data_IF_105986261756
#
_entry.id   IF_105986261756
#
_cell.length_a   1.000
_cell.length_b   1.000
_cell.length_c   1.000
_cell.angle_alpha   90.00
_cell.angle_beta   90.00
_cell.angle_gamma   90.00
#
_symmetry.space_group_name_H-M   'P 1'
#
loop_
_entity.id
_entity.type
_entity.pdbx_description
1 polymer ?
#
# COMPACT_ATOMS: atom_id res chain seq x y z
N UNK A 1 22.28 15.71 -3.26
CA UNK A 1 20.82 15.90 -3.94
C UNK A 1 19.85 15.30 -3.21
N UNK A 2 18.84 16.32 -2.71
CA UNK A 2 17.86 16.05 -1.80
C UNK A 2 16.66 15.43 -3.23
N UNK A 3 16.54 13.47 -2.64
CA UNK A 3 14.91 13.59 -3.83
C UNK A 3 13.69 14.58 -3.19
N UNK A 4 13.65 15.46 -3.91
CA UNK A 4 12.36 16.44 -3.79
C UNK A 4 11.11 14.88 -4.37
N UNK A 5 10.22 14.37 -3.08
CA UNK A 5 9.32 13.64 -3.11
C UNK A 5 8.26 13.74 -4.32
N UNK A 6 8.01 13.41 -5.66
CA UNK A 6 7.51 13.78 -7.06
C UNK A 6 5.80 13.45 -6.56
N UNK A 7 5.35 14.60 -6.08
CA UNK A 7 4.16 15.00 -6.19
C UNK A 7 2.85 14.49 -6.92
N UNK A 8 2.44 13.43 -6.79
CA UNK A 8 1.48 12.86 -7.20
C UNK A 8 0.18 12.41 -6.12
N UNK A 9 -0.90 13.36 -6.05
CA UNK A 9 -2.18 12.66 -5.28
C UNK A 9 -2.53 11.09 -5.38
N UNK A 10 -2.26 10.38 -4.13
CA UNK A 10 -3.54 10.10 -3.58
C UNK A 10 -3.96 10.04 -1.70
N UNK A 11 -4.88 9.84 -1.59
CA UNK A 11 -5.63 9.27 -0.43
C UNK A 11 -4.71 9.66 0.67
N UNK A 12 -5.52 10.22 1.71
CA UNK A 12 -4.68 9.65 3.16
C UNK A 12 -5.29 8.45 3.75
N UNK A 13 -4.52 7.37 3.52
CA UNK A 13 -4.78 6.11 4.03
C UNK A 13 -5.04 6.00 5.47
N UNK A 14 -6.08 5.82 6.02
CA UNK A 14 -6.04 5.89 7.84
C UNK A 14 -5.26 4.52 8.14
N UNK A 15 -4.54 4.08 8.85
CA UNK A 15 -4.18 2.72 9.29
C UNK A 15 -5.57 2.24 10.25
N UNK A 16 -5.40 0.65 9.60
CA UNK A 16 -7.02 0.54 10.06
C UNK A 16 -6.70 -1.21 10.92
N UNK A 17 -6.56 -1.79 11.98
CA UNK A 17 -6.47 -2.97 12.26
C UNK A 17 -7.83 -3.99 11.49
N UNK A 18 -8.56 -3.46 11.50
CA UNK A 18 -9.90 -3.81 10.75
C UNK A 18 -9.76 -4.68 9.41
N UNK A 19 -9.25 -3.58 8.63
CA UNK A 19 -8.42 -4.35 7.58
C UNK A 19 -7.10 -4.79 7.13
N UNK A 20 -6.48 -4.96 9.04
CA UNK A 20 -5.30 -5.55 8.69
C UNK A 20 -5.56 -7.10 9.11
N UNK A 21 -6.41 -7.44 10.13
CA UNK A 21 -6.51 -8.33 11.02
C UNK A 21 -7.64 -9.62 9.94
N UNK A 22 -8.30 -9.01 9.80
CA UNK A 22 -9.75 -9.14 9.13
C UNK A 22 -10.49 -8.85 7.43
N UNK A 23 -9.92 -7.78 6.91
CA UNK A 23 -10.46 -7.23 5.87
C UNK A 23 -12.06 -6.62 6.05
N UNK A 24 -11.90 -5.67 7.08
CA UNK A 24 -12.98 -5.48 7.64
C UNK A 24 -13.36 -3.63 8.29
N UNK A 25 -13.83 -3.08 7.43
CA UNK A 25 -14.12 -2.03 8.45
C UNK A 25 -14.72 -1.96 9.51
N UNK A 26 -13.83 -1.32 10.77
CA UNK A 26 -14.38 -0.71 12.00
C UNK A 26 -16.07 -0.91 12.14
N UNK A 27 -17.21 -1.09 12.20
CA UNK A 27 -18.04 -0.91 11.76
C UNK A 27 -19.06 -1.25 11.26
N UNK A 28 -18.84 -2.16 9.92
CA UNK A 28 -19.79 -2.70 9.28
C UNK A 28 -19.61 -4.43 9.37
N UNK A 29 -20.82 -4.53 8.84
CA UNK A 29 -21.41 -6.25 8.51
C UNK A 29 -21.21 -6.42 6.97
N UNK A 30 -20.40 -7.34 6.72
CA UNK A 30 -19.98 -7.35 5.02
C UNK A 30 -21.00 -6.82 4.16
N UNK A 31 -20.68 -5.99 3.25
CA UNK A 31 -21.65 -5.64 2.51
C UNK A 31 -21.25 -6.13 0.90
N UNK A 32 -22.06 -6.84 0.43
CA UNK A 32 -21.57 -8.08 -0.62
C UNK A 32 -21.48 -6.44 -1.74
N UNK A 33 -19.90 -6.77 -2.27
CA UNK A 33 -19.34 -5.64 -2.96
C UNK A 33 -18.14 -5.24 -2.40
N UNK A 34 -17.71 -5.20 -0.83
CA UNK A 34 -16.35 -4.43 -0.57
C UNK A 34 -15.42 -5.34 -1.06
N UNK A 35 -14.49 -5.14 -1.43
CA UNK A 35 -13.38 -5.75 -2.22
C UNK A 35 -11.87 -4.46 -1.22
N UNK A 36 -11.09 -5.41 -1.14
CA UNK A 36 -9.82 -5.07 -0.66
C UNK A 36 -8.33 -5.81 -1.88
N UNK A 37 -7.83 -4.54 -1.68
CA UNK A 37 -6.31 -4.91 -2.79
C UNK A 37 -5.51 -5.33 -1.56
N UNK A 38 -4.14 -5.98 -1.92
CA UNK A 38 -3.20 -6.60 -1.22
C UNK A 38 -1.79 -6.20 -2.06
N UNK A 39 -0.98 -6.14 -1.18
CA UNK A 39 0.95 -6.40 -1.39
C UNK A 39 1.63 -7.17 -0.94
N UNK A 40 2.27 -7.83 -0.76
CA UNK A 40 2.84 -8.53 -0.78
C UNK A 40 4.37 -8.55 -0.41
N UNK A 41 5.57 -8.50 0.53
CA UNK A 41 6.99 -8.71 0.24
C UNK A 41 7.23 -9.62 1.60
N UNK A 42 8.51 -10.26 0.74
CA UNK A 42 9.02 -11.35 0.98
C UNK A 42 10.33 -11.35 1.31
N UNK A 43 11.46 -11.53 1.80
CA UNK A 43 12.48 -11.74 2.33
C UNK A 43 12.86 -12.71 2.91
N UNK A 44 14.55 -13.26 3.12
CA UNK A 44 14.87 -14.38 3.21
C UNK A 44 16.59 -14.10 4.00
N UNK A 45 17.10 -14.47 4.71
CA UNK A 45 18.39 -14.61 5.43
C UNK A 45 18.83 -15.86 6.14
N UNK A 46 19.87 -16.19 6.19
CA UNK A 46 20.14 -17.30 6.96
C UNK A 46 20.52 -16.45 8.20
N UNK A 47 20.39 -17.47 9.41
CA UNK A 47 19.91 -17.08 10.96
C UNK A 47 19.08 -17.69 11.71
N UNK A 48 19.13 -17.13 13.27
CA UNK A 48 18.65 -17.91 14.09
C UNK A 48 17.22 -16.61 13.88
N UNK A 49 16.17 -17.45 14.56
CA UNK A 49 15.09 -16.58 14.80
C UNK A 49 14.99 -16.18 16.31
N UNK A 50 15.68 -15.29 16.27
CA UNK A 50 15.46 -13.88 17.11
C UNK A 50 15.24 -12.46 16.31
N UNK A 51 14.97 -11.93 15.79
CA UNK A 51 14.52 -10.46 16.71
C UNK A 51 12.85 -9.84 16.48
N UNK A 52 12.23 -9.81 17.37
CA UNK A 52 11.18 -9.21 17.79
C UNK A 52 11.03 -7.69 18.15
N UNK A 53 11.92 -7.13 18.38
CA UNK A 53 12.19 -5.91 18.54
C UNK A 53 11.69 -5.01 17.56
N UNK A 54 10.63 -4.20 18.14
CA UNK A 54 9.79 -3.27 17.19
C UNK A 54 10.71 -2.09 16.34
N UNK A 55 11.64 -2.23 16.61
CA UNK A 55 12.85 -1.18 15.72
C UNK A 55 13.03 -2.41 14.38
N UNK A 56 13.63 -3.45 14.95
CA UNK A 56 14.07 -4.22 13.46
C UNK A 56 12.56 -4.27 12.42
N UNK A 57 11.52 -4.70 13.30
CA UNK A 57 10.42 -5.28 12.77
C UNK A 57 9.74 -2.91 11.79
N UNK A 58 9.79 -2.12 12.57
CA UNK A 58 9.61 -1.23 11.87
C UNK A 58 10.91 -0.96 9.90
N UNK A 59 11.77 -0.77 10.56
CA UNK A 59 12.78 -0.41 9.39
C UNK A 59 12.75 -1.84 8.22
N UNK A 60 11.77 -2.66 8.86
CA UNK A 60 11.81 -3.96 7.56
C UNK A 60 10.15 -3.90 7.29
N UNK A 61 9.53 -3.40 8.02
CA UNK A 61 8.13 -3.02 7.18
C UNK A 61 8.14 -1.68 6.55
N UNK A 62 9.61 -0.68 6.75
CA UNK A 62 9.76 0.67 5.91
C UNK A 62 10.44 0.17 4.51
N UNK A 63 11.23 -1.05 4.23
CA UNK A 63 12.11 -1.63 3.22
C UNK A 63 11.28 -2.04 2.24
N UNK A 64 10.22 -3.01 3.32
CA UNK A 64 9.00 -4.03 2.21
C UNK A 64 7.96 -2.66 0.73
N UNK A 65 7.57 -1.14 1.99
CA UNK A 65 6.80 -0.69 1.44
C UNK A 65 7.52 0.35 0.32
N UNK A 66 8.74 0.81 0.84
CA UNK A 66 9.46 1.51 -0.01
C UNK A 66 10.05 0.23 -1.69
N UNK A 67 10.48 -0.81 -1.20
CA UNK A 67 10.24 -1.84 -2.19
C UNK A 67 9.32 -1.42 -3.24
N UNK A 68 8.01 -1.47 -2.45
CA UNK A 68 6.66 -1.22 -3.26
C UNK A 68 6.73 -0.20 -4.41
N UNK A 69 7.00 0.86 -3.93
CA UNK A 69 7.41 2.52 -4.13
C UNK A 69 8.01 2.49 -5.24
N UNK A 70 9.12 1.60 -5.32
CA UNK A 70 10.19 1.85 -6.08
C UNK A 70 9.95 1.20 -7.57
N UNK A 71 8.98 0.69 -7.93
CA UNK A 71 8.94 0.36 -8.79
C UNK A 71 7.81 1.22 -9.33
N UNK A 72 7.86 2.67 -9.49
CA UNK A 72 7.53 3.71 -10.29
C UNK A 72 8.51 3.99 -10.88
N UNK A 73 10.05 3.67 -10.83
CA UNK A 73 10.85 3.38 -11.70
C UNK A 73 10.66 2.75 -12.79
N UNK A 74 9.90 1.99 -13.08
CA UNK A 74 9.51 0.89 -14.18
C UNK A 74 8.50 1.52 -14.60
N UNK A 75 7.04 2.42 -13.62
CA UNK A 75 5.89 2.31 -14.22
C UNK A 75 6.13 3.84 -15.76
N UNK A 76 4.63 3.55 -16.47
CA UNK A 76 4.30 4.74 -16.64
C UNK A 76 3.32 4.89 -17.20
N UNK A 77 3.17 6.53 -16.80
CA UNK A 77 1.27 6.78 -16.63
C UNK A 77 0.09 6.19 -17.36
N UNK A 78 -0.22 5.31 -16.99
CA UNK A 78 -1.15 4.26 -17.97
C UNK A 78 -2.12 3.84 -17.19
N UNK A 79 -3.49 2.96 -17.77
CA UNK A 79 -4.23 2.26 -16.95
C UNK A 79 -3.58 0.43 -16.90
N UNK A 80 -4.39 0.17 -15.63
CA UNK A 80 -3.48 -1.27 -14.67
C UNK A 80 -4.02 -2.23 -16.28
N UNK A 81 -3.30 -3.23 -16.79
CA UNK A 81 -3.57 -4.07 -17.46
C UNK A 81 -2.99 -5.63 -17.39
N UNK A 82 -3.40 -6.78 -17.62
CA UNK A 82 -2.60 -8.00 -17.39
C UNK A 82 -1.10 -7.64 -17.56
N UNK A 83 -0.50 -7.19 -18.31
CA UNK A 83 0.38 -6.81 -18.80
C UNK A 83 1.52 -6.22 -18.39
N UNK A 84 0.77 -5.58 -17.87
CA UNK A 84 2.06 -4.43 -16.63
C UNK A 84 1.58 -4.76 -15.49
N UNK A 85 0.27 -5.15 -14.54
CA UNK A 85 0.34 -5.38 -13.28
C UNK A 85 1.38 -5.99 -12.83
N UNK A 86 2.20 -7.07 -13.13
CA UNK A 86 3.24 -7.85 -12.21
C UNK A 86 4.40 -6.85 -12.30
N UNK A 87 4.54 -5.76 -12.92
CA UNK A 87 5.73 -4.70 -12.98
C UNK A 87 5.44 -3.43 -12.12
N UNK A 88 4.35 -3.21 -11.78
CA UNK A 88 4.20 -2.19 -11.07
C UNK A 88 2.75 -2.20 -10.32
N UNK A 89 2.42 -3.19 -10.30
CA UNK A 89 1.00 -3.20 -9.61
C UNK A 89 0.80 -3.17 -8.30
N UNK A 90 2.10 -3.43 -7.60
CA UNK A 90 2.73 -3.14 -5.78
C UNK A 90 2.59 -1.15 -5.87
N UNK A 91 3.44 -0.72 -6.68
CA UNK A 91 3.13 0.74 -6.68
C UNK A 91 1.88 1.51 -7.41
N UNK A 92 0.90 1.01 -8.03
CA UNK A 92 -0.25 1.24 -8.58
C UNK A 92 -1.67 1.10 -7.25
N UNK A 93 -1.24 0.32 -6.57
CA UNK A 93 -1.86 -0.13 -5.14
C UNK A 93 -1.58 0.93 -4.48
N UNK A 94 -0.01 1.07 -3.87
CA UNK A 94 0.33 1.71 -2.87
C UNK A 94 -0.09 3.41 -3.01
N UNK A 95 -0.34 3.65 -4.20
CA UNK A 95 -1.76 5.02 -4.48
C UNK A 95 -2.52 4.67 -4.76
N UNK A 96 -3.23 3.46 -5.52
CA UNK A 96 -5.00 3.56 -5.90
C UNK A 96 -5.68 4.67 -5.43
N UNK A 97 -6.62 5.60 -6.24
CA UNK A 97 -6.99 6.81 -5.64
C UNK A 97 -8.06 6.87 -4.45
N UNK A 98 -8.98 5.62 -4.22
CA UNK A 98 -9.89 5.36 -3.61
C UNK A 98 -9.51 4.72 -2.69
N UNK A 99 -8.56 4.45 -2.47
CA UNK A 99 -7.97 3.60 -1.27
C UNK A 99 -7.58 4.52 -0.34
N UNK A 100 -9.23 4.66 0.75
CA UNK A 100 -8.43 5.00 1.81
C UNK A 100 -8.53 4.57 3.64
N UNK A 101 -8.15 3.38 3.82
CA UNK A 101 -7.57 2.51 4.95
C UNK A 101 -6.18 1.50 4.31
N UNK A 102 -5.97 1.49 4.80
CA UNK A 102 -4.80 0.48 5.25
C UNK A 102 -4.22 -0.27 6.22
N UNK A 103 -4.48 -1.67 6.37
CA UNK A 103 -3.81 -2.28 7.30
C UNK A 103 -3.29 -3.41 7.17
N UNK A 104 -1.72 -3.19 7.57
CA UNK A 104 -0.42 -4.27 7.42
C UNK A 104 -0.16 -4.77 8.13
N UNK A 105 0.19 -6.78 8.13
CA UNK A 105 0.95 -7.91 9.28
C UNK A 105 1.84 -7.90 8.78
N UNK A 106 2.86 -7.94 10.01
CA UNK A 106 4.08 -8.48 9.72
C UNK A 106 4.67 -9.75 10.46
N UNK A 107 5.10 -10.78 9.79
CA UNK A 107 5.88 -11.73 10.61
C UNK A 107 6.89 -12.77 10.18
N UNK A 108 7.48 -12.85 11.59
CA UNK A 108 9.20 -13.34 11.10
C UNK A 108 9.48 -15.04 11.69
N UNK A 109 9.54 -15.95 10.68
CA UNK A 109 9.57 -17.22 11.01
C UNK A 109 10.53 -18.01 10.68
N UNK A 110 11.09 -19.17 10.91
CA UNK A 110 11.60 -20.22 10.59
C UNK A 110 11.18 -21.40 9.81
N UNK A 111 11.38 -21.88 8.74
CA UNK A 111 11.33 -23.01 8.21
C UNK A 111 12.66 -23.04 6.80
N UNK A 112 13.03 -24.75 7.22
CA UNK A 112 14.22 -25.29 6.08
C UNK A 112 15.54 -24.52 6.54
N UNK A 113 15.59 -23.92 7.63
CA UNK A 113 16.75 -23.01 7.93
C UNK A 113 17.03 -21.48 7.30
N UNK A 114 15.98 -21.16 6.95
CA UNK A 114 15.58 -20.05 6.62
C UNK A 114 15.04 -18.99 7.81
N UNK A 115 15.63 -17.68 7.87
CA UNK A 115 14.91 -16.74 8.69
C UNK A 115 13.77 -16.19 7.49
N UNK A 116 12.49 -16.40 7.23
CA UNK A 116 11.65 -15.65 6.44
C UNK A 116 11.01 -14.62 7.14
N UNK A 117 10.93 -13.64 6.35
CA UNK A 117 10.28 -12.75 6.71
C UNK A 117 9.17 -11.89 5.99
N UNK A 118 7.73 -11.61 6.21
CA UNK A 118 6.51 -11.58 5.30
C UNK A 118 5.87 -10.46 5.86
N UNK A 119 5.89 -9.69 4.82
CA UNK A 119 5.08 -8.29 5.49
C UNK A 119 3.51 -7.98 4.13
N UNK A 120 2.99 -8.15 4.84
CA UNK A 120 1.23 -8.15 3.95
C UNK A 120 0.83 -6.66 3.98
N UNK A 121 0.43 -5.80 3.28
CA UNK A 121 -0.60 -4.87 3.45
C UNK A 121 -1.89 -4.72 2.44
N UNK A 122 -2.85 -4.77 2.93
CA UNK A 122 -4.77 -4.97 2.75
C UNK A 122 -4.92 -3.55 2.37
N UNK A 123 -5.74 -2.78 1.47
CA UNK A 123 -6.20 -1.65 0.99
C UNK A 123 -7.55 -1.68 1.07
N UNK A 124 -7.87 -0.94 1.25
CA UNK A 124 -9.93 -1.18 1.00
C UNK A 124 -9.81 0.82 0.59
N UNK A 125 -10.88 1.12 -0.08
CA UNK A 125 -11.44 0.19 -1.42
C UNK A 125 -10.24 -0.77 -1.91
N UNK A 126 -10.13 -1.42 -2.96
CA UNK A 126 -9.26 -2.27 -3.78
C UNK A 126 -9.17 -1.03 -4.71
N UNK A 127 -7.78 -1.24 -4.96
CA UNK A 127 -7.00 -0.94 -6.66
C UNK A 127 -6.85 -1.87 -7.69
N UNK A 128 -5.98 -1.53 -8.41
CA UNK A 128 -5.79 -2.21 -9.61
C UNK A 128 -6.68 -2.85 -10.39
N UNK A 129 -7.99 -1.97 -10.66
CA UNK A 129 -8.82 -2.32 -11.44
C UNK A 129 -8.65 -2.22 -13.09
N UNK A 130 -8.76 -3.30 -13.86
CA UNK A 130 -8.06 -3.79 -15.29
C UNK A 130 -9.00 -2.46 -15.79
N UNK A 131 -8.18 -2.01 -16.23
CA UNK A 131 -8.45 -0.66 -17.40
C UNK A 131 -8.93 0.54 -17.06
N UNK A 132 -8.70 0.82 -15.56
CA UNK A 132 -8.29 2.35 -14.49
C UNK A 132 -7.23 2.64 -14.62
N UNK A 133 -6.78 4.07 -14.24
CA UNK A 133 -5.70 4.86 -14.21
C UNK A 133 -5.36 4.75 -12.61
N UNK A 134 -4.38 4.11 -11.79
CA UNK A 134 -4.58 4.71 -10.66
C UNK A 134 -5.02 6.05 -9.99
N UNK A 135 -4.45 6.53 -10.04
CA UNK A 135 -5.00 8.52 -10.37
C UNK A 135 -5.57 9.10 -11.17
N UNK A 136 -6.15 10.18 -11.09
CA UNK A 136 -6.49 11.29 -12.66
C UNK A 136 -5.50 12.24 -12.22
N UNK A 137 -4.56 12.19 -13.42
CA UNK A 137 -3.47 12.96 -13.38
C UNK A 137 -3.83 14.70 -13.17
N UNK A 138 -2.94 15.41 -12.41
CA UNK A 138 -2.91 16.97 -12.02
C UNK A 138 -2.77 17.06 -10.57
N UNK A 139 -3.53 18.47 -10.56
CA UNK A 139 -3.06 18.69 -9.17
C UNK A 139 -4.49 18.63 -7.96
N UNK A 140 -4.35 18.88 -6.94
CA UNK A 140 -5.48 18.48 -6.19
C UNK A 140 -6.44 18.89 -6.16
N UNK A 141 -7.78 18.13 -6.13
CA UNK A 141 -9.32 19.00 -6.58
C UNK A 141 -10.31 18.02 -5.60
N UNK A 142 -10.04 18.50 -4.08
CA UNK A 142 -10.42 17.59 -3.05
C UNK A 142 -11.87 17.72 -3.53
N UNK A 143 -12.26 19.52 -3.81
CA UNK A 143 -13.82 19.73 -3.87
C UNK A 143 -14.64 18.85 -4.78
N UNK A 144 -14.03 18.48 -5.90
CA UNK A 144 -14.46 17.72 -6.72
C UNK A 144 -15.35 16.38 -6.31
N UNK A 145 -14.54 15.47 -5.11
CA UNK A 145 -15.06 14.42 -4.34
C UNK A 145 -15.85 14.62 -3.22
N UNK A 146 -16.03 15.98 -2.89
CA UNK A 146 -16.46 16.15 -1.52
C UNK A 146 -15.81 15.80 -0.11
N UNK A 147 -14.48 16.01 -0.71
CA UNK A 147 -13.33 16.50 0.50
C UNK A 147 -12.70 17.30 0.75
N UNK A 148 -11.93 17.68 1.83
CA UNK A 148 -11.64 19.02 1.95
C UNK A 148 -9.77 18.52 1.87
N UNK A 149 -8.83 19.34 1.47
CA UNK A 149 -7.39 19.42 2.02
C UNK A 149 -6.67 18.86 3.15
N UNK A 150 -5.89 17.74 2.91
CA UNK A 150 -5.43 17.13 4.21
C UNK A 150 -4.39 18.52 4.93
N UNK A 151 -4.19 18.99 5.76
CA UNK A 151 -3.96 19.46 6.71
C UNK A 151 -2.44 19.16 7.20
N UNK A 152 -2.01 17.78 6.94
CA UNK A 152 -1.34 17.41 7.98
C UNK A 152 -0.18 16.65 6.45
N UNK A 153 -0.53 16.31 5.33
CA UNK A 153 -0.16 16.01 4.31
C UNK A 153 -0.57 16.73 2.73
N UNK A 154 0.53 17.83 1.90
CA UNK A 154 0.84 18.27 1.16
C UNK A 154 0.30 17.51 0.16
N UNK A 155 -0.73 17.89 -0.47
CA UNK A 155 -1.32 17.47 -1.94
C UNK A 155 -2.21 15.92 -1.34
N UNK A 156 -2.69 15.45 -0.38
CA UNK A 156 -3.98 14.91 -0.10
C UNK A 156 -5.10 15.55 0.13
N UNK A 157 -6.13 14.78 -0.12
CA UNK A 157 -7.22 14.83 0.32
C UNK A 157 -7.94 14.28 1.69
N UNK A 158 -9.01 14.70 2.63
CA UNK A 158 -9.08 14.23 4.11
C UNK A 158 -10.52 14.28 3.73
#
# INVERSE_FOLDING_TARGET
MQSVMPYILISSALFDLGTALSCRNPGDRWIRGDSFGQNLYISMSRGTADDHNVTEVNWKVEDGAYSWYNEVRGYKYQAVTAGNFARAGHYTQEVWANTNRVGCGFTVFQSGGWKKRYLVCNYYQAGNMIGQFPYVSGSPNCGRYRMAASRSYKSLCT
#
